data_IF_564075778893
#
_entry.id   IF_564075778893
#
_cell.length_a   1.000
_cell.length_b   1.000
_cell.length_c   1.000
_cell.angle_alpha   90.00
_cell.angle_beta   90.00
_cell.angle_gamma   90.00
#
_symmetry.space_group_name_H-M   'P 1'
#
loop_
_entity.id
_entity.type
_entity.pdbx_description
1 polymer ?
#
# COMPACT_ATOMS: atom_id res chain seq x y z
N UNK A 1 67.82 -40.13 -43.25
CA UNK A 1 66.83 -39.70 -43.79
C UNK A 1 65.69 -39.24 -43.02
N UNK A 2 65.59 -37.87 -42.77
CA UNK A 2 64.24 -37.45 -42.04
C UNK A 2 63.19 -37.39 -43.08
N UNK A 3 61.91 -37.42 -42.31
CA UNK A 3 60.86 -37.93 -42.73
C UNK A 3 60.01 -36.42 -42.54
N UNK A 4 59.58 -35.79 -43.40
CA UNK A 4 58.39 -34.41 -42.98
C UNK A 4 57.40 -35.00 -42.15
N UNK A 5 56.77 -34.94 -41.43
CA UNK A 5 55.57 -34.51 -40.08
C UNK A 5 54.65 -33.31 -40.91
N UNK A 6 54.15 -33.81 -41.59
CA UNK A 6 52.60 -33.13 -42.22
C UNK A 6 51.83 -33.11 -40.98
N UNK A 7 52.13 -31.25 -40.94
CA UNK A 7 51.44 -30.12 -40.05
C UNK A 7 49.97 -30.25 -40.63
N UNK A 8 49.09 -31.33 -40.02
CA UNK A 8 47.61 -30.84 -40.61
C UNK A 8 47.25 -30.44 -38.79
N UNK A 9 45.66 -29.51 -38.78
CA UNK A 9 44.94 -28.61 -38.06
C UNK A 9 45.50 -27.21 -37.18
N UNK A 10 44.88 -26.79 -37.28
CA UNK A 10 43.58 -26.43 -37.21
C UNK A 10 42.96 -25.46 -37.94
N UNK A 11 42.03 -25.16 -38.78
CA UNK A 11 41.35 -24.28 -39.69
C UNK A 11 40.21 -23.85 -38.40
N UNK A 12 40.30 -22.78 -38.04
CA UNK A 12 39.00 -22.08 -37.36
C UNK A 12 38.89 -22.12 -35.87
N UNK A 13 39.91 -21.77 -34.86
CA UNK A 13 39.49 -21.60 -33.45
C UNK A 13 39.70 -19.79 -33.57
N UNK A 14 39.27 -18.78 -33.99
CA UNK A 14 39.43 -17.52 -34.02
C UNK A 14 37.72 -16.41 -33.91
N UNK A 15 37.18 -17.35 -33.10
CA UNK A 15 35.53 -16.53 -33.21
C UNK A 15 35.13 -17.39 -31.77
N UNK A 16 35.81 -16.97 -30.34
CA UNK A 16 35.15 -17.09 -29.29
C UNK A 16 34.84 -15.41 -28.47
N UNK A 17 34.78 -14.61 -28.93
CA UNK A 17 34.53 -13.38 -27.96
C UNK A 17 33.67 -13.85 -27.00
N UNK A 18 33.85 -14.37 -25.73
CA UNK A 18 33.25 -14.23 -24.96
C UNK A 18 32.85 -12.78 -24.34
N UNK A 19 31.63 -12.31 -25.14
CA UNK A 19 31.12 -11.12 -24.50
C UNK A 19 30.50 -11.19 -23.15
N UNK A 20 31.07 -10.19 -22.03
CA UNK A 20 30.43 -9.88 -20.91
C UNK A 20 29.56 -9.59 -21.23
N UNK A 21 28.27 -10.14 -20.71
CA UNK A 21 26.94 -9.26 -21.15
C UNK A 21 26.90 -8.24 -19.57
N UNK A 22 27.03 -6.57 -20.41
CA UNK A 22 26.84 -6.06 -19.12
C UNK A 22 25.27 -5.60 -18.77
N UNK A 23 24.66 -6.79 -19.17
CA UNK A 23 22.51 -6.51 -18.59
C UNK A 23 22.40 -6.48 -17.66
N UNK A 24 21.95 -5.59 -16.68
CA UNK A 24 21.78 -5.67 -15.16
C UNK A 24 20.84 -7.26 -15.31
N UNK A 25 21.10 -8.16 -14.33
CA UNK A 25 20.16 -9.34 -13.98
C UNK A 25 18.96 -8.62 -13.44
N UNK A 26 17.98 -8.89 -14.54
CA UNK A 26 16.27 -8.83 -14.33
C UNK A 26 15.95 -9.53 -13.33
N UNK A 27 15.30 -8.97 -11.94
CA UNK A 27 14.60 -10.00 -11.16
C UNK A 27 13.50 -10.73 -11.78
N UNK A 28 13.79 -12.32 -12.12
CA UNK A 28 12.77 -12.89 -12.36
C UNK A 28 11.37 -12.99 -11.32
N UNK A 29 10.45 -13.00 -11.80
CA UNK A 29 9.03 -13.39 -10.93
C UNK A 29 8.80 -12.33 -9.88
N UNK A 30 8.88 -10.65 -10.24
CA UNK A 30 8.26 -10.00 -9.58
C UNK A 30 6.97 -10.66 -9.46
N UNK A 31 6.18 -10.01 -10.84
CA UNK A 31 4.76 -10.57 -11.44
C UNK A 31 4.27 -11.08 -10.51
N UNK A 32 4.57 -12.42 -10.25
CA UNK A 32 4.06 -13.50 -9.77
C UNK A 32 4.57 -13.58 -8.69
N UNK A 33 4.77 -13.28 -7.61
CA UNK A 33 5.04 -12.64 -6.30
C UNK A 33 4.17 -11.37 -5.95
N UNK A 34 4.29 -10.40 -6.76
CA UNK A 34 3.07 -9.44 -6.47
C UNK A 34 1.40 -10.42 -6.28
N UNK A 35 1.05 -11.03 -7.61
CA UNK A 35 0.01 -11.30 -7.64
C UNK A 35 -0.29 -12.33 -6.26
N UNK A 36 0.81 -13.46 -5.73
CA UNK A 36 0.66 -14.15 -4.57
C UNK A 36 0.88 -13.25 -3.08
N UNK A 37 0.78 -11.82 -2.81
CA UNK A 37 0.75 -11.21 -1.87
C UNK A 37 2.18 -11.04 -1.49
N UNK A 38 3.21 -11.33 -1.83
CA UNK A 38 4.51 -11.50 -1.40
C UNK A 38 5.43 -9.80 -2.10
N UNK A 39 6.66 -10.01 -1.08
CA UNK A 39 7.67 -8.93 -1.36
C UNK A 39 8.14 -8.88 -2.89
N UNK A 40 8.38 -7.59 -3.40
CA UNK A 40 8.77 -7.84 -5.22
C UNK A 40 10.38 -8.69 -4.80
N UNK A 41 10.76 -8.17 -4.28
CA UNK A 41 12.27 -8.73 -4.12
C UNK A 41 12.65 -9.99 -3.24
N UNK A 42 12.02 -10.25 -2.66
CA UNK A 42 12.14 -11.21 -1.30
C UNK A 42 12.71 -11.07 -0.20
N UNK A 43 13.36 -9.67 0.03
CA UNK A 43 14.15 -9.16 0.87
C UNK A 43 13.53 -8.09 1.53
N UNK A 44 12.73 -7.62 1.19
CA UNK A 44 11.91 -6.35 1.96
C UNK A 44 11.26 -6.64 3.30
N UNK A 45 9.99 -7.63 3.52
CA UNK A 45 9.84 -8.41 4.44
C UNK A 45 9.04 -9.72 4.04
N UNK A 46 9.42 -10.91 5.03
CA UNK A 46 9.15 -12.00 4.84
C UNK A 46 9.86 -13.22 5.88
N UNK A 47 9.79 -14.52 6.18
CA UNK A 47 10.36 -15.10 6.50
C UNK A 47 11.74 -15.25 6.51
N UNK A 48 12.57 -14.93 5.02
CA UNK A 48 13.75 -14.69 5.04
C UNK A 48 14.20 -13.73 5.74
N UNK A 49 13.86 -12.41 5.74
CA UNK A 49 14.32 -11.26 6.51
C UNK A 49 14.31 -11.01 7.55
N UNK A 50 12.73 -11.08 8.09
CA UNK A 50 12.65 -10.77 9.68
C UNK A 50 12.22 -12.32 10.83
N UNK A 51 12.87 -13.07 9.88
CA UNK A 51 13.48 -14.53 11.25
C UNK A 51 15.20 -14.20 11.41
N UNK A 52 15.42 -15.01 12.88
CA UNK A 52 16.86 -14.49 13.35
C UNK A 52 17.46 -15.86 11.85
N UNK A 53 18.95 -15.23 11.82
CA UNK A 53 19.45 -16.12 10.83
C UNK A 53 20.22 -17.59 11.97
N UNK A 54 20.39 -17.34 12.63
CA UNK A 54 20.94 -18.37 13.71
C UNK A 54 20.04 -18.00 15.25
N UNK A 55 20.69 -19.44 16.22
CA UNK A 55 19.87 -19.26 17.63
C UNK A 55 21.37 -19.90 18.29
N UNK A 56 21.05 -20.05 19.80
CA UNK A 56 22.07 -20.51 20.22
C UNK A 56 21.83 -22.04 20.84
N UNK A 57 22.88 -22.66 20.68
CA UNK A 57 22.38 -24.37 20.77
C UNK A 57 21.88 -25.03 21.95
N UNK A 58 21.28 -23.93 23.03
CA UNK A 58 20.87 -24.27 23.86
C UNK A 58 19.36 -23.53 23.74
N UNK A 59 18.95 -23.57 22.61
CA UNK A 59 17.80 -23.04 22.34
C UNK A 59 17.47 -21.28 22.38
N UNK A 60 18.12 -20.86 23.10
CA UNK A 60 18.25 -19.59 23.77
C UNK A 60 18.12 -18.60 22.36
N UNK A 61 17.13 -17.65 22.11
CA UNK A 61 16.93 -16.99 20.98
C UNK A 61 18.16 -15.67 20.88
N UNK A 62 18.41 -15.43 19.31
CA UNK A 62 19.59 -14.52 18.98
C UNK A 62 18.83 -13.12 19.37
N UNK A 63 19.61 -12.36 20.51
CA UNK A 63 19.40 -10.93 19.95
C UNK A 63 19.09 -10.50 18.89
N UNK A 64 18.48 -9.20 19.23
CA UNK A 64 17.80 -8.64 17.56
C UNK A 64 18.79 -7.68 16.61
N UNK A 65 18.85 -8.01 15.38
CA UNK A 65 20.03 -7.33 14.75
C UNK A 65 19.53 -5.37 14.77
N UNK A 66 20.32 -4.89 14.59
CA UNK A 66 19.82 -3.58 14.68
C UNK A 66 18.82 -2.69 13.21
N UNK A 67 18.73 -3.93 12.07
CA UNK A 67 18.23 -3.78 11.38
C UNK A 67 16.38 -4.11 11.50
N UNK A 68 16.41 -4.97 12.25
CA UNK A 68 15.44 -5.64 12.60
C UNK A 68 14.56 -4.38 13.60
N UNK A 69 15.62 -3.96 14.70
CA UNK A 69 14.38 -3.24 15.20
C UNK A 69 14.48 -1.72 14.87
N UNK A 70 15.21 -1.78 13.70
CA UNK A 70 14.56 -0.58 13.25
C UNK A 70 13.22 -0.56 12.49
N UNK A 71 13.41 -1.31 11.22
CA UNK A 71 12.46 -1.83 10.60
C UNK A 71 10.69 -2.40 11.68
N UNK A 72 11.51 -2.79 13.27
CA UNK A 72 9.81 -2.93 14.18
C UNK A 72 9.55 -1.52 14.23
N UNK A 73 10.58 -0.40 14.35
CA UNK A 73 10.24 1.15 14.75
C UNK A 73 9.58 1.77 13.72
N UNK A 74 9.66 1.40 12.67
CA UNK A 74 9.24 2.55 11.32
C UNK A 74 8.05 1.60 11.46
N UNK A 75 7.26 0.23 11.48
CA UNK A 75 6.21 -0.12 11.28
C UNK A 75 5.38 0.05 12.25
N UNK A 76 5.98 0.38 13.40
CA UNK A 76 4.99 0.89 15.01
C UNK A 76 4.47 2.19 14.10
N UNK A 77 5.81 2.92 14.15
CA UNK A 77 5.55 4.68 13.82
C UNK A 77 4.33 4.62 12.53
N UNK A 78 4.37 4.27 11.56
CA UNK A 78 3.39 3.77 10.49
C UNK A 78 1.76 3.70 10.70
N UNK A 79 1.65 2.42 11.67
CA UNK A 79 0.62 2.30 12.38
C UNK A 79 -0.12 2.71 13.21
N UNK A 80 0.92 3.59 13.81
CA UNK A 80 -0.01 4.76 15.08
C UNK A 80 0.05 5.85 14.25
N UNK A 81 0.29 6.49 12.72
CA UNK A 81 -0.13 7.39 12.32
C UNK A 81 -1.31 6.67 11.62
N UNK A 82 -1.37 5.63 10.98
CA UNK A 82 -2.94 5.11 10.12
C UNK A 82 -4.16 4.85 11.24
N UNK A 83 -3.79 4.37 12.58
CA UNK A 83 -4.86 4.48 13.36
C UNK A 83 -5.24 6.00 13.77
N UNK A 84 -4.15 7.12 13.80
CA UNK A 84 -4.66 8.54 13.76
C UNK A 84 -5.60 8.90 13.21
N UNK A 85 -4.55 8.95 12.02
CA UNK A 85 -5.71 9.76 10.39
C UNK A 85 -6.89 8.82 10.60
N UNK A 86 -7.16 7.61 10.76
CA UNK A 86 -8.75 6.96 10.48
C UNK A 86 -9.48 7.36 11.46
N UNK A 87 -8.81 7.44 12.62
CA UNK A 87 -9.44 8.63 13.74
C UNK A 87 -10.22 9.96 13.72
N UNK A 88 -8.93 10.65 12.85
CA UNK A 88 -9.16 11.72 12.23
C UNK A 88 -10.76 11.97 11.43
N UNK A 89 -10.84 10.94 10.22
CA UNK A 89 -11.38 10.67 9.49
C UNK A 89 -13.12 10.89 9.91
N UNK A 90 -13.38 9.96 10.64
CA UNK A 90 -14.52 9.08 11.88
C UNK A 90 -14.76 10.60 12.41
N UNK A 91 -14.19 11.20 13.18
CA UNK A 91 -14.95 12.43 13.64
C UNK A 91 -15.36 13.48 13.05
N UNK A 92 -14.48 13.75 11.52
CA UNK A 92 -14.79 14.47 10.44
C UNK A 92 -16.29 13.87 10.15
N UNK A 93 -16.45 13.13 9.59
CA UNK A 93 -17.56 12.01 9.38
C UNK A 93 -18.58 12.74 10.41
N UNK A 94 -18.60 12.01 11.68
CA UNK A 94 -19.13 12.53 12.75
C UNK A 94 -19.61 14.03 12.89
N UNK A 95 -18.95 14.88 13.24
CA UNK A 95 -19.24 16.48 12.94
C UNK A 95 -19.81 16.44 11.66
N UNK A 96 -19.99 16.74 10.74
CA UNK A 96 -20.09 16.59 9.54
C UNK A 96 -21.83 16.18 9.71
N UNK A 97 -22.32 15.17 9.95
CA UNK A 97 -23.28 14.56 10.43
C UNK A 97 -24.14 15.38 11.52
N UNK A 98 -23.30 15.63 12.19
CA UNK A 98 -24.03 16.91 13.43
C UNK A 98 -24.42 17.98 13.22
N UNK A 99 -23.82 18.47 12.22
CA UNK A 99 -24.18 19.90 11.38
C UNK A 99 -25.36 19.57 10.18
N UNK A 100 -25.55 19.11 9.87
CA UNK A 100 -26.25 18.53 8.83
C UNK A 100 -27.84 18.38 9.63
N UNK A 101 -28.12 17.30 10.41
CA UNK A 101 -28.72 17.43 11.19
C UNK A 101 -29.31 18.55 11.92
N UNK A 102 -28.64 19.50 12.49
CA UNK A 102 -28.50 20.64 13.35
C UNK A 102 -29.33 21.59 12.18
N UNK A 103 -28.73 21.80 10.91
CA UNK A 103 -29.00 22.56 10.30
C UNK A 103 -30.65 22.24 9.58
N UNK A 104 -31.03 20.98 9.77
CA UNK A 104 -32.02 20.12 9.56
C UNK A 104 -33.32 20.67 10.60
N UNK A 105 -32.86 20.63 11.62
CA UNK A 105 -33.80 20.42 13.08
C UNK A 105 -33.98 22.28 13.09
N UNK A 106 -32.79 23.45 12.95
CA UNK A 106 -32.85 24.69 12.63
C UNK A 106 -34.13 24.84 12.01
N UNK A 107 -33.91 24.83 10.46
CA UNK A 107 -35.09 24.78 9.46
C UNK A 107 -36.47 24.15 9.99
N UNK A 108 -36.27 23.20 10.71
CA UNK A 108 -37.85 23.07 10.89
C UNK A 108 -38.41 23.28 12.14
N UNK A 109 -37.21 24.42 13.05
CA UNK A 109 -37.80 25.11 13.91
C UNK A 109 -38.29 26.53 13.67
N UNK A 110 -37.26 27.15 12.57
CA UNK A 110 -37.57 28.19 11.83
C UNK A 110 -39.45 28.08 11.10
N UNK A 111 -39.45 26.86 10.71
CA UNK A 111 -41.14 26.38 9.78
C UNK A 111 -42.50 27.07 10.99
N UNK A 112 -41.91 26.49 12.08
CA UNK A 112 -42.72 26.05 12.80
C UNK A 112 -43.45 27.43 13.92
N UNK A 113 -41.78 27.81 13.71
CA UNK A 113 -42.32 29.54 14.18
C UNK A 113 -43.43 30.51 13.44
N UNK A 114 -43.35 30.19 12.15
CA UNK A 114 -43.50 31.20 11.47
C UNK A 114 -45.33 31.28 11.60
N UNK A 115 -45.67 32.78 11.34
CA UNK A 115 -47.01 33.33 11.80
C UNK A 115 -47.66 32.23 10.53
N UNK A 116 -49.30 32.18 11.03
CA UNK A 116 -50.40 31.47 9.78
C UNK A 116 -50.10 32.37 8.58
N UNK A 117 -50.37 31.85 7.40
CA UNK A 117 -50.24 32.60 6.29
C UNK A 117 -51.68 33.44 6.05
N UNK A 118 -51.31 34.96 5.47
CA UNK A 118 -52.51 35.88 5.12
C UNK A 118 -52.34 36.01 3.72
N UNK A 119 -53.67 36.51 3.78
CA UNK A 119 -54.15 37.34 2.54
C UNK A 119 -54.05 36.21 0.89
N UNK A 120 -54.10 36.51 -0.52
CA UNK A 120 -54.01 35.68 -1.53
C UNK A 120 -53.84 34.36 -1.25
N UNK A 121 -53.22 34.28 -0.05
CA UNK A 121 -52.55 32.49 0.16
C UNK A 121 -53.75 31.78 0.54
N UNK A 122 -54.59 32.24 1.48
CA UNK A 122 -55.73 31.96 2.03
C UNK A 122 -56.98 31.78 1.28
N UNK A 123 -57.09 32.90 0.05
CA UNK A 123 -58.47 32.68 -0.88
C UNK A 123 -57.90 31.84 -1.63
N UNK A 124 -56.53 31.37 -2.47
CA UNK A 124 -56.36 30.42 -3.05
C UNK A 124 -56.50 29.42 -2.33
N UNK A 125 -56.39 28.60 -1.08
CA UNK A 125 -56.39 27.33 -0.31
C UNK A 125 -58.17 26.89 -0.13
N UNK A 126 -59.28 27.99 -0.44
CA UNK A 126 -60.52 27.86 0.07
C UNK A 126 -61.12 27.49 -1.35
N UNK A 127 -60.64 28.39 -2.74
CA UNK A 127 -60.88 27.87 -4.22
C UNK A 127 -60.67 26.51 -4.78
N UNK A 128 -59.59 25.64 -3.69
CA UNK A 128 -59.03 24.49 -4.05
C UNK A 128 -59.41 23.46 -3.32
N UNK A 129 -60.25 24.28 -2.23
CA UNK A 129 -61.49 23.27 -1.36
C UNK A 129 -62.66 22.67 -1.04
N UNK A 130 -63.10 23.34 -2.86
CA UNK A 130 -64.54 23.86 -2.98
C UNK A 130 -64.43 22.93 -4.47
#
# INVERSE_FOLDING_TARGET
>A
MAAPVRTLCCSVLRLSSRQFSTTCGVQGGEKWRKEHGISKSGTEYGPLTDLPDWSFADGRPAPLLKGQLRRKQEREVLARRIVMLDSEVDRGIEKWNEKQEAAERMEEHKKSLLLKPKGKLLIKKQTKNS
#
